data_IF_029388438516
#
_entry.id   IF_029388438516
#
_cell.length_a   1.000
_cell.length_b   1.000
_cell.length_c   1.000
_cell.angle_alpha   90.00
_cell.angle_beta   90.00
_cell.angle_gamma   90.00
#
_symmetry.space_group_name_H-M   'P 1'
#
loop_
_entity.id
_entity.type
_entity.pdbx_description
1 polymer ?
#
# COMPACT_ATOMS: atom_id res chain seq x y z
N UNK A 1 -0.33 -4.71 22.98
CA UNK A 1 -0.75 -3.69 22.10
C UNK A 1 -1.75 -2.85 22.22
N UNK A 2 -2.17 -1.76 21.94
CA UNK A 2 -2.84 0.03 21.76
C UNK A 2 -3.74 -0.35 20.81
N UNK A 3 -5.37 -1.12 21.47
CA UNK A 3 -6.54 -1.35 20.50
C UNK A 3 -6.50 0.71 19.95
N UNK A 4 -6.65 0.71 19.07
CA UNK A 4 -7.01 2.00 18.00
C UNK A 4 -8.08 1.57 17.23
N UNK A 5 -9.02 3.03 16.59
CA UNK A 5 -9.34 2.48 15.44
C UNK A 5 -8.92 3.46 14.24
N UNK A 6 -9.71 2.59 13.33
CA UNK A 6 -9.37 3.01 11.64
C UNK A 6 -9.91 4.85 11.65
N UNK A 7 -9.18 5.79 11.00
CA UNK A 7 -9.81 7.07 11.25
C UNK A 7 -8.68 7.81 10.33
N UNK A 8 -10.26 7.80 9.16
CA UNK A 8 -9.42 8.47 7.78
C UNK A 8 -8.05 9.62 8.29
N UNK A 9 -7.20 9.89 7.47
CA UNK A 9 -6.10 11.06 7.24
C UNK A 9 -5.01 10.94 8.48
N UNK A 10 -5.52 9.64 9.58
CA UNK A 10 -4.25 9.09 10.06
C UNK A 10 -3.28 9.19 9.45
N UNK A 11 -2.14 9.25 10.49
CA UNK A 11 -1.15 8.84 9.94
C UNK A 11 -0.55 7.43 11.25
N UNK A 12 0.32 6.69 10.11
CA UNK A 12 0.58 5.20 10.94
C UNK A 12 2.00 5.45 10.91
N UNK A 13 2.70 4.86 12.20
CA UNK A 13 4.35 4.55 11.61
C UNK A 13 4.57 3.45 11.92
N UNK A 14 5.70 2.67 10.58
CA UNK A 14 6.09 1.45 10.30
C UNK A 14 7.47 1.48 10.70
N UNK A 15 8.04 0.81 11.48
CA UNK A 15 9.28 0.39 12.08
C UNK A 15 9.85 -0.50 11.38
N UNK A 16 10.69 -0.78 10.24
CA UNK A 16 11.18 -1.45 9.80
C UNK A 16 12.60 -1.68 10.08
N UNK A 17 12.47 -3.42 10.47
CA UNK A 17 13.42 -4.23 11.18
C UNK A 17 14.46 -3.67 12.39
N UNK A 18 13.84 -2.21 13.23
CA UNK A 18 14.22 -1.21 13.97
C UNK A 18 15.32 -0.67 13.29
N UNK A 19 15.37 -0.29 12.35
CA UNK A 19 16.90 0.42 11.59
C UNK A 19 16.21 2.06 11.21
N UNK A 20 14.96 1.49 10.73
CA UNK A 20 13.75 2.90 10.52
C UNK A 20 12.88 3.06 10.60
N UNK A 21 12.08 4.08 10.27
CA UNK A 21 10.57 4.41 10.15
C UNK A 21 10.08 4.63 8.46
N UNK A 22 9.08 4.27 8.40
CA UNK A 22 8.36 4.39 7.27
C UNK A 22 6.81 4.69 7.63
N UNK A 23 6.57 5.62 6.69
CA UNK A 23 4.80 6.14 7.20
C UNK A 23 4.03 6.22 5.81
N UNK A 24 2.99 5.71 6.39
CA UNK A 24 1.82 5.59 5.56
C UNK A 24 0.42 6.46 6.17
N UNK A 25 -0.81 6.98 5.33
CA UNK A 25 -1.59 7.77 5.56
C UNK A 25 -3.13 6.24 5.22
N UNK A 26 -4.02 6.76 6.36
CA UNK A 26 -5.11 6.26 6.56
C UNK A 26 -6.23 6.61 4.75
N UNK A 27 -6.65 6.08 3.94
CA UNK A 27 -7.26 7.12 2.84
C UNK A 27 -8.39 6.59 3.23
N UNK A 28 -9.61 6.88 1.87
CA UNK A 28 -10.99 6.56 2.12
C UNK A 28 -11.21 4.62 1.61
N UNK A 29 -12.59 3.90 1.86
CA UNK A 29 -12.54 2.63 1.37
C UNK A 29 -11.25 1.70 0.97
N UNK A 30 -11.01 1.65 2.93
CA UNK A 30 -9.89 0.32 3.26
C UNK A 30 -8.46 0.91 2.22
N UNK A 31 -8.14 1.78 1.84
CA UNK A 31 -6.99 2.01 1.27
C UNK A 31 -6.30 2.63 2.15
N UNK A 32 -4.74 2.89 2.10
CA UNK A 32 -3.42 3.15 2.76
C UNK A 32 -2.47 3.30 1.23
N UNK A 33 -2.12 5.03 1.70
CA UNK A 33 -0.57 4.81 0.98
C UNK A 33 0.19 5.18 1.76
N UNK A 34 0.89 4.48 1.45
CA UNK A 34 2.89 4.35 1.53
C UNK A 34 3.57 5.68 0.79
N UNK A 35 4.41 6.16 1.57
CA UNK A 35 5.02 6.96 1.93
C UNK A 35 6.60 6.75 1.02
N UNK A 36 7.32 7.31 0.21
CA UNK A 36 8.72 7.03 -0.52
C UNK A 36 9.61 7.78 0.53
N UNK A 37 9.33 7.22 2.06
CA UNK A 37 10.07 8.13 3.07
C UNK A 37 10.65 7.52 3.90
N UNK A 38 11.98 7.42 4.17
CA UNK A 38 12.76 6.64 5.62
C UNK A 38 12.91 7.46 6.42
N UNK A 39 13.07 7.53 7.73
CA UNK A 39 13.73 8.26 8.87
C UNK A 39 14.64 7.66 9.56
N UNK A 40 15.36 7.96 10.50
CA UNK A 40 15.96 6.47 11.26
C UNK A 40 15.44 7.35 13.10
N UNK A 41 14.70 7.90 12.95
CA UNK A 41 14.34 8.49 14.30
C UNK A 41 12.56 8.91 13.96
N UNK A 42 11.46 8.76 14.79
CA UNK A 42 10.28 9.06 14.63
C UNK A 42 10.21 10.87 14.35
N UNK A 43 9.36 11.08 13.25
CA UNK A 43 9.14 12.54 12.86
C UNK A 43 7.78 12.72 13.60
N UNK A 44 7.81 13.90 14.04
CA UNK A 44 6.64 14.55 14.58
C UNK A 44 6.19 15.85 13.83
N UNK A 45 6.57 16.06 12.76
CA UNK A 45 6.26 16.69 11.73
C UNK A 45 5.51 16.75 10.65
N UNK A 46 4.45 15.80 10.17
CA UNK A 46 4.10 15.00 8.99
C UNK A 46 3.83 16.08 8.03
N UNK A 47 3.68 17.23 7.76
CA UNK A 47 3.83 18.02 6.83
C UNK A 47 4.71 17.47 5.79
N UNK A 48 6.04 17.22 6.02
CA UNK A 48 6.90 16.41 5.49
C UNK A 48 6.75 15.47 4.46
N UNK A 49 5.47 14.36 4.77
CA UNK A 49 4.79 13.91 4.15
C UNK A 49 4.23 14.45 2.44
N UNK A 50 3.53 15.44 2.59
CA UNK A 50 3.12 15.85 1.28
C UNK A 50 3.69 15.95 0.20
N UNK A 51 4.88 16.07 0.27
CA UNK A 51 5.47 16.19 -0.25
C UNK A 51 6.93 15.18 -1.29
N UNK A 52 6.28 14.22 -0.54
CA UNK A 52 7.21 12.74 -0.83
C UNK A 52 6.94 11.72 -2.02
N UNK A 53 6.91 11.45 -2.62
CA UNK A 53 6.96 10.26 -3.57
C UNK A 53 5.90 9.48 -3.22
N UNK A 54 4.63 8.61 -3.51
CA UNK A 54 4.00 7.39 -3.08
C UNK A 54 4.93 5.96 -3.69
N UNK A 55 5.08 5.56 -2.79
CA UNK A 55 5.66 4.03 -2.79
C UNK A 55 4.76 3.10 -3.39
N UNK A 56 3.34 3.20 -2.69
CA UNK A 56 2.50 2.19 -3.60
C UNK A 56 0.80 2.77 -2.96
N UNK A 57 -0.30 2.28 -2.64
CA UNK A 57 -1.30 2.46 -2.48
C UNK A 57 -2.49 1.07 -2.10
N UNK A 58 -2.72 0.50 -1.31
CA UNK A 58 -2.97 -0.88 -1.31
C UNK A 58 -4.29 -0.95 -0.08
N UNK A 59 -4.80 -2.03 -0.05
CA UNK A 59 -5.58 -2.54 1.06
C UNK A 59 -4.76 -3.12 2.24
N UNK A 60 -5.32 -2.79 3.60
CA UNK A 60 -4.93 -3.95 4.72
C UNK A 60 -5.60 -3.98 5.40
N UNK A 61 -5.02 -5.55 6.02
CA UNK A 61 -5.95 -6.02 6.92
C UNK A 61 -6.57 -5.43 8.20
N UNK A 62 -7.73 -4.73 8.56
CA UNK A 62 -7.97 -4.37 9.83
C UNK A 62 -7.27 -4.64 11.01
N UNK A 63 -6.94 -5.91 11.63
CA UNK A 63 -6.06 -5.79 12.40
C UNK A 63 -4.74 -5.54 12.92
N UNK A 64 -4.16 -5.59 11.29
CA UNK A 64 -2.76 -4.71 12.03
C UNK A 64 -3.19 -3.36 12.62
N UNK A 65 -3.88 -2.29 11.93
CA UNK A 65 -4.01 -1.42 12.47
C UNK A 65 -4.92 -1.14 13.84
N UNK A 66 -6.11 -2.11 13.97
CA UNK A 66 -7.10 -2.55 15.37
C UNK A 66 -6.17 -3.17 16.77
N UNK A 67 -5.56 -3.79 16.16
CA UNK A 67 -4.81 -4.53 17.58
C UNK A 67 -3.56 -3.15 17.78
N UNK A 68 -3.14 -2.36 16.86
CA UNK A 68 -2.05 -1.36 17.40
C UNK A 68 -0.83 -2.14 16.43
N UNK A 69 -0.73 -3.11 15.52
CA UNK A 69 0.21 -3.41 15.29
C UNK A 69 1.52 -2.26 14.31
N UNK A 70 0.80 -1.17 13.76
CA UNK A 70 1.23 -0.16 13.22
C UNK A 70 0.63 1.17 14.34
N UNK A 71 1.42 1.76 14.77
CA UNK A 71 0.63 2.73 15.49
C UNK A 71 0.42 4.50 15.03
N UNK A 72 -1.19 4.48 15.28
CA UNK A 72 -1.43 5.88 14.87
C UNK A 72 -0.65 7.41 15.49
N UNK A 73 -0.02 7.69 14.98
CA UNK A 73 1.06 8.76 15.68
C UNK A 73 0.52 10.44 15.13
N UNK A 74 -0.20 10.68 14.20
CA UNK A 74 -0.37 11.73 13.84
C UNK A 74 -1.72 11.66 12.82
N UNK A 75 -2.09 12.56 12.59
CA UNK A 75 -3.01 13.27 11.21
C UNK A 75 -2.55 13.96 10.19
N UNK A 76 -2.69 14.47 8.94
CA UNK A 76 -2.65 15.86 8.14
C UNK A 76 -3.71 15.40 7.39
N UNK A 77 -3.66 16.31 6.33
CA UNK A 77 -5.13 16.30 5.41
C UNK A 77 -3.98 15.63 4.26
N UNK A 78 -5.18 14.93 3.45
CA UNK A 78 -5.01 13.95 2.42
C UNK A 78 -5.16 14.94 1.27
N UNK A 79 -3.94 14.18 0.65
CA UNK A 79 -3.56 15.16 -1.08
C UNK A 79 -4.71 15.13 -2.14
N UNK A 80 -4.88 16.04 -2.53
CA UNK A 80 -6.03 16.22 -3.41
C UNK A 80 -6.22 15.05 -4.50
N UNK A 81 -4.59 14.83 -4.64
CA UNK A 81 -4.78 13.83 -5.85
C UNK A 81 -5.11 11.86 -5.17
N UNK A 82 -4.80 11.85 -3.92
CA UNK A 82 -5.51 10.92 -3.21
C UNK A 82 -6.65 10.73 -2.70
N UNK A 83 -7.89 11.88 -2.72
CA UNK A 83 -9.12 11.64 -2.95
C UNK A 83 -9.80 10.57 -4.03
N UNK A 84 -9.06 10.67 -4.90
CA UNK A 84 -9.53 9.44 -6.24
C UNK A 84 -8.17 8.48 -6.40
N UNK A 85 -8.89 7.18 -5.58
CA UNK A 85 -7.87 6.08 -6.05
C UNK A 85 -7.74 5.65 -7.21
N UNK A 86 -6.48 5.21 -7.64
CA UNK A 86 -5.91 4.66 -8.72
C UNK A 86 -7.12 2.99 -8.85
N UNK A 87 -6.88 2.54 -10.23
CA UNK A 87 -7.65 1.61 -10.57
C UNK A 87 -6.80 0.22 -10.35
N UNK A 88 -7.21 -0.73 -9.87
CA UNK A 88 -6.44 -2.27 -9.36
C UNK A 88 -6.92 -2.92 -10.48
N UNK A 89 -6.50 -4.48 -10.49
CA UNK A 89 -6.66 -5.18 -11.56
C UNK A 89 -6.78 -6.76 -10.72
N UNK A 90 -7.87 -7.68 -10.91
CA UNK A 90 -8.26 -8.71 -10.68
C UNK A 90 -7.92 -9.67 -11.57
N UNK A 91 -7.24 -10.89 -11.23
CA UNK A 91 -6.85 -12.48 -12.11
C UNK A 91 -7.66 -13.32 -11.28
N UNK A 92 -8.07 -14.25 -12.46
CA UNK A 92 -8.61 -15.30 -11.97
C UNK A 92 -7.81 -16.13 -11.91
N UNK A 93 -7.98 -17.04 -10.34
CA UNK A 93 -6.99 -17.81 -9.67
C UNK A 93 -7.19 -18.93 -11.10
N UNK A 94 -8.42 -19.73 -11.42
CA UNK A 94 -8.72 -20.96 -12.03
C UNK A 94 -8.76 -20.48 -13.20
N UNK A 95 -8.74 -19.28 -14.27
CA UNK A 95 -7.62 -19.05 -15.63
C UNK A 95 -7.00 -17.55 -15.51
N UNK A 96 -6.28 -17.82 -15.16
CA UNK A 96 -4.55 -16.80 -15.04
C UNK A 96 -4.88 -15.80 -16.61
N UNK A 97 -5.70 -16.22 -17.37
CA UNK A 97 -5.47 -15.32 -18.60
C UNK A 97 -6.67 -14.18 -18.26
N UNK A 98 -7.45 -14.24 -17.56
CA UNK A 98 -8.64 -13.73 -17.70
C UNK A 98 -8.28 -12.72 -16.26
N UNK A 99 -8.29 -10.99 -16.94
CA UNK A 99 -8.03 -9.66 -15.91
C UNK A 99 -9.81 -9.05 -15.62
N UNK A 100 -10.02 -8.17 -15.02
CA UNK A 100 -10.65 -7.48 -14.65
C UNK A 100 -10.33 -6.27 -13.91
N UNK A 101 -10.31 -4.75 -14.62
CA UNK A 101 -10.32 -3.98 -13.39
C UNK A 101 -11.16 -3.65 -12.72
N UNK A 102 -11.03 -3.03 -11.75
CA UNK A 102 -11.57 -2.85 -10.07
C UNK A 102 -11.16 -1.21 -9.83
N UNK A 103 -12.52 -0.37 -10.22
CA UNK A 103 -12.39 0.99 -9.48
C UNK A 103 -12.72 0.76 -8.17
N UNK A 104 -11.68 0.83 -7.34
CA UNK A 104 -12.07 1.29 -5.56
C UNK A 104 -13.26 2.37 -5.16
N UNK A 105 -12.98 3.15 -5.90
CA UNK A 105 -14.30 4.84 -5.73
C UNK A 105 -15.61 4.41 -6.46
N UNK A 106 -15.92 3.45 -6.82
CA UNK A 106 -17.32 3.26 -7.74
C UNK A 106 -18.06 1.96 -7.16
N UNK A 107 -16.64 0.87 -7.21
CA UNK A 107 -17.40 -0.67 -6.81
C UNK A 107 -17.36 -1.38 -8.22
N UNK A 108 -16.91 -0.55 -9.40
CA UNK A 108 -17.23 -1.45 -10.78
C UNK A 108 -16.06 -2.26 -10.73
N UNK A 109 -16.62 -3.51 -11.46
CA UNK A 109 -15.86 -4.39 -11.97
C UNK A 109 -15.80 -4.51 -13.62
N UNK A 110 -15.05 -4.56 -14.17
CA UNK A 110 -15.28 -4.67 -15.91
C UNK A 110 -13.62 -6.05 -16.58
N UNK A 111 -14.29 -6.47 -17.47
CA UNK A 111 -13.78 -7.36 -18.32
C UNK A 111 -12.27 -6.78 -18.80
N UNK A 112 -10.49 -6.97 -18.87
CA UNK A 112 -9.84 -6.60 -19.40
C UNK A 112 -8.23 -6.91 -19.74
N UNK A 113 -7.92 -6.38 -20.72
CA UNK A 113 -6.35 -6.96 -20.79
C UNK A 113 -5.40 -7.43 -20.03
N UNK A 114 -4.66 -7.86 -20.10
CA UNK A 114 -2.92 -8.28 -19.68
C UNK A 114 -2.27 -6.50 -19.72
N UNK A 115 -2.65 -6.11 -21.20
CA UNK A 115 -1.86 -4.82 -21.81
C UNK A 115 -2.22 -3.45 -20.73
N UNK A 116 -3.65 -3.50 -20.52
CA UNK A 116 -4.33 -2.72 -19.92
C UNK A 116 -4.03 -2.74 -18.44
N UNK A 117 -3.67 -3.47 -17.45
CA UNK A 117 -3.58 -3.51 -16.18
C UNK A 117 -2.25 -3.36 -15.70
N UNK A 118 -1.10 -3.24 -16.89
CA UNK A 118 0.51 -2.93 -16.42
C UNK A 118 0.40 -1.83 -15.97
N UNK A 119 1.12 -2.17 -14.35
CA UNK A 119 1.60 -0.70 -13.49
C UNK A 119 0.22 -0.68 -12.80
N UNK A 120 -0.68 -0.95 -12.54
CA UNK A 120 -1.87 -1.17 -11.64
C UNK A 120 -1.44 -2.20 -10.07
N UNK A 121 -2.11 -2.03 -9.76
CA UNK A 121 -1.85 -2.84 -8.32
C UNK A 121 -2.69 -4.28 -8.41
N UNK A 122 -2.62 -5.43 -7.85
CA UNK A 122 -3.42 -5.96 -7.95
C UNK A 122 -4.55 -5.91 -6.53
N UNK A 123 -5.54 -6.48 -6.73
CA UNK A 123 -6.99 -6.10 -5.59
C UNK A 123 -6.40 -7.09 -5.02
N UNK A 124 -5.83 -6.78 -3.57
CA UNK A 124 -5.77 -7.69 -2.29
C UNK A 124 -5.49 -6.85 -1.41
N UNK A 125 -5.64 -7.31 -0.38
CA UNK A 125 -5.46 -7.39 1.12
C UNK A 125 -4.26 -8.01 1.76
N UNK A 126 -3.37 -6.74 2.58
CA UNK A 126 -2.31 -7.28 2.73
C UNK A 126 -2.32 -7.47 4.05
N UNK A 127 -1.15 -8.58 4.50
CA UNK A 127 -0.79 -8.49 6.04
C UNK A 127 0.18 -7.71 6.33
N UNK A 128 0.53 -7.64 7.67
CA UNK A 128 1.80 -6.71 7.96
C UNK A 128 2.89 -6.79 7.78
N UNK A 129 3.43 -8.35 7.51
CA UNK A 129 4.57 -8.90 7.29
C UNK A 129 4.77 -8.67 5.76
N UNK A 130 4.14 -9.00 4.78
CA UNK A 130 4.05 -8.83 3.77
C UNK A 130 4.30 -7.49 3.20
N UNK A 131 3.73 -6.53 3.78
CA UNK A 131 4.02 -4.70 3.72
C UNK A 131 5.49 -4.69 4.45
N UNK A 132 5.87 -5.37 4.95
CA UNK A 132 7.02 -4.56 5.78
C UNK A 132 8.29 -5.19 5.08
N UNK A 133 8.02 -6.18 4.45
CA UNK A 133 8.83 -7.31 3.47
C UNK A 133 8.95 -6.29 2.49
N UNK A 134 7.79 -6.06 1.69
CA UNK A 134 7.95 -5.50 0.63
C UNK A 134 8.48 -3.81 0.50
N UNK A 135 8.27 -3.16 1.46
CA UNK A 135 9.00 -1.99 2.27
C UNK A 135 10.29 -2.37 2.31
N UNK A 136 10.95 -3.05 3.12
CA UNK A 136 12.39 -3.51 3.53
C UNK A 136 13.00 -3.92 2.15
N UNK A 137 12.80 -4.75 1.71
CA UNK A 137 13.46 -4.95 -0.02
C UNK A 137 13.63 -4.01 -0.64
N UNK A 138 12.11 -3.06 -0.95
CA UNK A 138 12.11 -1.75 -2.08
C UNK A 138 13.76 -0.72 -1.82
N UNK A 139 13.86 -1.05 -1.03
CA UNK A 139 15.11 0.15 -0.02
C UNK A 139 15.95 -1.04 -0.51
N UNK A 140 16.25 -1.95 0.05
CA UNK A 140 17.16 -2.71 -0.19
C UNK A 140 17.79 -3.36 -1.55
N UNK A 141 16.75 -3.16 -2.55
CA UNK A 141 16.76 -3.24 -4.13
C UNK A 141 17.39 -4.38 -3.84
N UNK A 142 16.10 -5.45 -3.22
CA UNK A 142 16.07 -6.76 -3.93
C UNK A 142 14.76 -7.09 -3.71
N UNK A 143 14.05 -8.28 -4.36
CA UNK A 143 13.03 -8.66 -4.61
C UNK A 143 12.50 -9.11 -3.81
N UNK A 144 11.33 -8.75 -3.78
CA UNK A 144 9.78 -9.00 -2.71
C UNK A 144 9.28 -9.98 -3.15
N UNK A 145 8.96 -10.86 -2.20
CA UNK A 145 8.53 -12.79 -2.54
C UNK A 145 7.10 -12.29 -2.24
N UNK A 146 6.26 -11.43 -1.97
CA UNK A 146 4.98 -11.44 -2.00
C UNK A 146 4.68 -10.90 -3.55
N UNK A 147 5.78 -10.37 -4.13
CA UNK A 147 5.32 -9.55 -5.84
C UNK A 147 6.17 -10.68 -6.97
N UNK A 148 6.40 -12.10 -6.13
CA UNK A 148 7.04 -12.46 -7.56
C UNK A 148 6.16 -13.19 -8.68
N UNK A 149 4.31 -13.50 -8.27
CA UNK A 149 3.72 -13.71 -9.29
C UNK A 149 3.55 -12.43 -10.10
N UNK A 150 3.27 -11.07 -9.57
CA UNK A 150 2.84 -10.11 -10.47
C UNK A 150 4.37 -9.75 -11.05
N UNK A 151 5.71 -9.97 -10.72
CA UNK A 151 6.59 -9.75 -11.51
C UNK A 151 6.62 -10.91 -12.83
N UNK A 152 6.58 -12.08 -12.53
CA UNK A 152 6.31 -13.08 -13.62
C UNK A 152 5.25 -12.32 -14.59
N UNK A 153 4.03 -12.01 -14.01
CA UNK A 153 3.46 -12.14 -14.88
C UNK A 153 3.26 -10.63 -15.64
N UNK A 154 4.57 -10.21 -15.59
CA UNK A 154 4.67 -8.26 -15.96
C UNK A 154 6.05 -8.39 -16.72
N UNK A 155 7.01 -9.80 -16.68
CA UNK A 155 8.52 -9.94 -16.70
C UNK A 155 9.23 -8.38 -16.64
N UNK A 156 8.98 -8.09 -15.32
CA UNK A 156 9.73 -7.15 -14.17
C UNK A 156 11.09 -7.60 -13.65
N UNK A 157 11.94 -6.56 -14.02
CA UNK A 157 13.28 -7.02 -12.83
C UNK A 157 12.87 -6.29 -11.62
N UNK A 158 13.11 -5.19 -11.23
CA UNK A 158 12.70 -5.16 -10.10
C UNK A 158 12.01 -3.24 -9.75
N UNK A 159 11.72 -3.02 -8.96
CA UNK A 159 10.44 -3.34 -8.36
C UNK A 159 8.96 -2.58 -9.06
#
# INVERSE_FOLDING_TARGET
MKKQRITKGSILEIPIDGKYYVYAQILEKSSYVFFNFTSKEQITDFEILNEKPILFIIAVYNHVITKGEWLKVGKMSIRKELEVLPMHFIQDALNPTHFELYNPNTGEIVPTTKKEIIGLERASVWDKIHIEDRIRDFYNKVPCIWLEEDRELFNREFP
#
